data_IF_855600572446
#
_entry.id   IF_855600572446
#
_cell.length_a   1.000
_cell.length_b   1.000
_cell.length_c   1.000
_cell.angle_alpha   90.00
_cell.angle_beta   90.00
_cell.angle_gamma   90.00
#
_symmetry.space_group_name_H-M   'P 1'
#
loop_
_entity.id
_entity.type
_entity.pdbx_description
1 polymer ?
#
# COMPACT_ATOMS: atom_id res chain seq x y z
N UNK A 1 7.80 43.77 -11.61
CA UNK A 1 6.47 43.19 -12.29
C UNK A 1 6.46 41.88 -12.89
N UNK A 2 7.07 40.44 -12.15
CA UNK A 2 6.91 39.45 -13.32
C UNK A 2 5.83 38.35 -12.58
N UNK A 3 5.16 38.33 -13.61
CA UNK A 3 3.86 37.44 -12.94
C UNK A 3 4.24 35.97 -12.66
N UNK A 4 3.89 35.57 -10.89
CA UNK A 4 4.12 33.85 -10.80
C UNK A 4 2.64 32.91 -11.91
N UNK A 5 3.09 32.73 -12.73
CA UNK A 5 2.46 31.70 -13.45
C UNK A 5 2.53 30.02 -12.56
N UNK A 6 1.07 29.71 -11.83
CA UNK A 6 0.44 28.88 -11.22
C UNK A 6 0.30 27.67 -12.41
N UNK A 7 1.30 26.83 -12.38
CA UNK A 7 0.42 25.88 -13.34
C UNK A 7 0.59 24.98 -12.51
N UNK A 8 -0.46 24.60 -11.35
CA UNK A 8 -1.10 23.51 -11.03
C UNK A 8 -2.08 22.71 -12.27
N UNK A 9 -1.85 22.05 -13.18
CA UNK A 9 -2.72 21.28 -14.34
C UNK A 9 -2.44 19.78 -14.20
N UNK A 10 -3.66 19.63 -14.28
CA UNK A 10 -3.32 18.06 -13.97
C UNK A 10 -2.25 17.19 -15.56
N UNK A 11 -1.34 15.67 -15.75
CA UNK A 11 -0.71 15.46 -16.23
C UNK A 11 -1.95 15.36 -17.32
N UNK A 12 -1.30 15.70 -19.17
CA UNK A 12 -1.76 15.53 -20.26
C UNK A 12 -2.89 13.91 -20.15
N UNK A 13 -2.20 13.30 -20.15
CA UNK A 13 -2.34 11.67 -20.08
C UNK A 13 -3.51 11.30 -19.48
N UNK A 14 -3.44 11.77 -17.90
CA UNK A 14 -4.69 12.03 -16.79
C UNK A 14 -5.92 12.36 -17.47
N UNK A 15 -5.87 13.57 -18.06
CA UNK A 15 -6.50 14.24 -18.52
C UNK A 15 -7.54 13.98 -19.62
N UNK A 16 -6.93 13.38 -20.39
CA UNK A 16 -7.45 12.53 -22.08
C UNK A 16 -8.10 11.60 -21.64
N UNK A 17 -7.66 10.36 -20.74
CA UNK A 17 -8.11 9.36 -19.88
C UNK A 17 -9.66 9.80 -19.00
N UNK A 18 -9.63 10.88 -18.97
CA UNK A 18 -10.70 10.88 -17.82
C UNK A 18 -12.21 11.98 -18.52
N UNK A 19 -11.80 12.42 -19.84
CA UNK A 19 -12.71 13.01 -21.19
C UNK A 19 -13.25 11.84 -20.91
N UNK A 20 -12.46 10.49 -21.87
CA UNK A 20 -12.90 9.61 -22.75
C UNK A 20 -13.63 8.76 -21.85
N UNK A 21 -13.32 8.66 -20.17
CA UNK A 21 -14.27 7.97 -19.37
C UNK A 21 -15.22 8.86 -18.68
N UNK A 22 -15.28 10.16 -19.00
CA UNK A 22 -16.62 11.38 -18.91
C UNK A 22 -17.52 10.66 -19.78
N UNK A 23 -17.14 10.96 -21.34
CA UNK A 23 -17.42 10.86 -23.48
C UNK A 23 -18.51 9.81 -22.43
N UNK A 24 -17.61 8.11 -22.17
CA UNK A 24 -18.34 7.12 -22.03
C UNK A 24 -19.60 6.96 -21.34
N UNK A 25 -19.36 7.74 -20.23
CA UNK A 25 -20.96 7.63 -19.20
C UNK A 25 -22.02 8.54 -19.89
N UNK A 26 -21.06 9.87 -20.74
CA UNK A 26 -22.56 10.55 -21.28
C UNK A 26 -23.10 9.84 -22.30
N UNK A 27 -22.78 8.49 -22.86
CA UNK A 27 -23.59 8.08 -23.83
C UNK A 27 -24.33 6.84 -23.39
N UNK A 28 -24.66 6.93 -22.13
CA UNK A 28 -25.70 5.87 -21.25
C UNK A 28 -26.48 7.13 -20.08
N UNK A 29 -27.23 7.39 -20.50
CA UNK A 29 -28.24 8.33 -19.56
C UNK A 29 -29.11 9.54 -20.32
N UNK A 30 -30.47 8.93 -20.62
CA UNK A 30 -31.03 10.04 -20.89
C UNK A 30 -31.90 11.03 -20.36
N UNK A 31 -31.84 11.89 -20.69
CA UNK A 31 -32.83 13.66 -19.99
C UNK A 31 -33.40 13.28 -18.74
N UNK A 32 -33.51 14.29 -18.12
CA UNK A 32 -34.40 15.08 -17.41
C UNK A 32 -33.91 16.25 -16.26
N UNK A 33 -34.39 17.08 -17.67
CA UNK A 33 -34.29 18.68 -17.31
C UNK A 33 -35.31 19.12 -16.15
N UNK A 34 -35.10 19.50 -14.97
CA UNK A 34 -36.20 20.75 -14.32
C UNK A 34 -35.60 22.04 -14.26
N UNK A 35 -36.30 22.85 -14.56
CA UNK A 35 -35.97 24.30 -14.04
C UNK A 35 -36.78 24.70 -12.82
N UNK A 36 -36.72 25.45 -12.25
CA UNK A 36 -37.05 26.48 -11.22
C UNK A 36 -36.73 27.61 -10.75
N UNK A 37 -36.10 28.61 -10.86
CA UNK A 37 -36.85 30.32 -10.42
C UNK A 37 -36.05 30.11 -9.19
N UNK A 38 -35.37 31.83 -9.52
CA UNK A 38 -34.66 32.49 -8.73
C UNK A 38 -35.94 33.51 -8.58
N UNK A 39 -35.81 34.27 -7.19
CA UNK A 39 -36.58 35.52 -6.79
C UNK A 39 -35.51 36.11 -5.69
N UNK A 40 -35.55 37.32 -5.90
CA UNK A 40 -34.63 38.04 -4.93
C UNK A 40 -35.43 38.69 -4.11
N UNK A 41 -35.05 39.57 -2.89
CA UNK A 41 -35.14 40.63 -2.16
C UNK A 41 -34.99 40.37 -0.48
N UNK A 42 -34.76 41.37 -0.03
CA UNK A 42 -34.11 42.58 0.50
C UNK A 42 -33.44 42.40 2.05
N UNK A 43 -32.16 42.88 2.16
CA UNK A 43 -31.69 44.44 3.05
C UNK A 43 -31.87 44.12 4.08
N UNK A 44 -30.74 45.30 4.68
CA UNK A 44 -30.88 45.07 6.32
C UNK A 44 -29.50 45.16 7.00
N UNK A 45 -28.85 46.15 6.56
CA UNK A 45 -27.35 46.93 7.55
C UNK A 45 -27.37 46.70 9.02
N UNK A 46 -26.17 46.72 9.65
CA UNK A 46 -25.58 47.66 10.53
C UNK A 46 -23.68 47.43 10.80
N UNK A 47 -23.55 48.47 10.85
CA UNK A 47 -22.10 49.12 11.08
C UNK A 47 -21.59 49.27 12.41
N UNK A 48 -20.46 49.26 13.58
CA UNK A 48 -19.67 49.79 13.97
C UNK A 48 -18.74 49.38 14.57
N UNK A 49 -17.58 48.97 14.25
CA UNK A 49 -16.14 49.98 14.60
C UNK A 49 -15.52 48.92 15.64
N UNK A 50 -14.24 49.36 16.05
CA UNK A 50 -12.83 48.83 16.09
C UNK A 50 -13.10 50.16 17.20
N UNK A 51 -11.85 50.22 18.53
CA UNK A 51 -10.69 50.37 18.06
C UNK A 51 -9.48 49.81 18.80
N UNK A 52 -8.12 49.65 18.62
CA UNK A 52 -7.03 50.17 19.39
C UNK A 52 -6.13 48.85 20.18
N UNK A 53 -5.31 48.87 19.43
CA UNK A 53 -3.35 48.53 19.75
C UNK A 53 -3.35 48.15 21.01
N UNK A 54 -1.94 47.02 20.72
CA UNK A 54 -1.12 47.11 21.59
C UNK A 54 0.60 46.13 21.04
N UNK A 55 1.06 46.88 20.76
CA UNK A 55 2.42 46.12 20.37
C UNK A 55 3.11 45.14 21.63
N UNK A 56 3.22 44.26 21.37
CA UNK A 56 4.07 43.37 21.65
C UNK A 56 5.04 42.39 21.23
N UNK A 57 6.65 42.62 20.42
CA UNK A 57 7.33 42.00 19.77
C UNK A 57 7.14 40.68 20.56
N UNK A 58 6.95 39.72 20.44
CA UNK A 58 7.40 38.22 20.80
C UNK A 58 7.98 37.21 19.89
N UNK A 59 8.60 36.82 20.40
CA UNK A 59 9.39 35.58 19.28
C UNK A 59 8.80 34.75 17.91
N UNK A 60 8.98 34.62 16.79
CA UNK A 60 7.46 34.25 15.99
C UNK A 60 7.95 33.06 15.65
N UNK A 61 9.06 32.02 15.92
CA UNK A 61 9.74 31.43 15.55
C UNK A 61 8.85 30.01 15.93
N UNK A 62 8.48 30.00 16.37
CA UNK A 62 7.62 28.45 17.35
C UNK A 62 5.74 28.56 17.01
N UNK A 63 4.91 30.42 16.30
CA UNK A 63 3.90 29.80 16.14
C UNK A 63 3.51 29.36 14.47
N UNK A 64 4.80 29.49 13.92
CA UNK A 64 4.53 29.48 12.10
C UNK A 64 3.89 28.13 11.83
N UNK A 65 4.66 27.24 12.89
CA UNK A 65 4.11 25.56 12.67
C UNK A 65 3.49 25.03 12.80
N UNK A 66 1.83 25.61 13.62
CA UNK A 66 1.10 25.39 13.66
C UNK A 66 -0.29 25.78 12.93
N UNK A 67 0.48 26.59 10.99
CA UNK A 67 -0.88 26.73 10.41
C UNK A 67 -0.39 25.40 9.31
N UNK A 68 -0.09 24.51 9.47
CA UNK A 68 0.26 23.52 8.22
C UNK A 68 -0.16 22.29 8.19
N UNK A 69 -1.30 21.84 7.24
CA UNK A 69 -1.77 20.58 7.53
C UNK A 69 -1.24 19.46 8.01
N UNK A 70 -1.31 18.58 8.79
CA UNK A 70 -0.67 16.93 8.92
C UNK A 70 -1.00 15.97 7.86
N UNK A 71 0.28 15.56 7.66
CA UNK A 71 0.20 14.33 6.75
C UNK A 71 0.61 13.51 7.91
N UNK A 72 -0.26 12.22 7.66
CA UNK A 72 0.45 11.15 8.15
C UNK A 72 1.04 9.89 7.21
N UNK A 73 2.27 9.12 7.52
CA UNK A 73 2.75 8.14 6.37
C UNK A 73 3.15 6.84 7.43
N UNK A 74 2.49 6.16 6.52
CA UNK A 74 2.87 4.76 6.90
C UNK A 74 3.54 3.90 5.79
N UNK A 75 3.89 2.55 6.01
CA UNK A 75 3.87 1.68 4.84
C UNK A 75 3.74 0.35 5.13
N UNK A 76 3.86 -0.76 4.82
CA UNK A 76 4.09 -2.59 4.66
C UNK A 76 5.31 -2.95 4.91
N UNK A 77 6.50 -2.08 4.22
CA UNK A 77 7.88 -2.67 4.31
C UNK A 77 8.76 -2.52 5.33
N UNK A 78 8.47 -1.54 6.43
CA UNK A 78 8.93 -1.19 7.65
C UNK A 78 9.36 0.09 7.92
N UNK A 79 9.84 0.89 8.84
CA UNK A 79 10.17 2.08 9.11
C UNK A 79 12.00 2.96 7.93
N UNK A 80 12.63 1.81 7.93
CA UNK A 80 13.62 1.66 7.35
C UNK A 80 13.78 1.60 6.31
N UNK A 81 12.04 1.33 5.30
CA UNK A 81 12.47 1.00 4.53
C UNK A 81 12.95 1.76 3.30
N UNK A 82 13.30 1.90 2.20
CA UNK A 82 14.13 3.03 1.21
C UNK A 82 12.94 3.84 0.44
N UNK A 83 11.96 3.05 0.18
CA UNK A 83 10.42 3.34 -0.14
C UNK A 83 9.90 4.82 0.94
N UNK A 84 9.77 4.03 1.96
CA UNK A 84 9.47 5.54 3.12
C UNK A 84 9.91 6.39 2.87
N UNK A 85 12.00 6.00 3.68
CA UNK A 85 12.22 7.16 3.69
C UNK A 85 12.63 8.12 2.70
N UNK A 86 12.22 8.13 1.51
CA UNK A 86 12.31 8.88 0.24
C UNK A 86 11.26 9.47 0.48
N UNK A 87 9.76 8.89 0.70
CA UNK A 87 8.69 9.57 0.47
C UNK A 87 8.96 10.49 1.96
N UNK A 88 8.82 11.00 2.97
CA UNK A 88 9.10 11.02 3.96
C UNK A 88 10.60 12.53 3.67
N UNK A 89 11.50 12.26 3.21
CA UNK A 89 12.52 13.00 3.13
C UNK A 89 12.20 13.69 2.08
N UNK A 90 11.17 13.24 0.24
CA UNK A 90 10.45 14.63 0.24
C UNK A 90 9.52 15.72 0.35
N UNK A 91 8.65 15.04 1.03
CA UNK A 91 7.07 15.80 1.83
C UNK A 91 8.13 16.67 2.67
N UNK A 92 8.89 16.49 3.31
CA UNK A 92 9.70 17.48 4.46
C UNK A 92 10.25 18.50 3.82
N UNK A 93 10.75 17.93 2.54
CA UNK A 93 11.81 19.40 1.78
C UNK A 93 11.03 20.15 1.19
N UNK A 94 9.78 19.72 0.74
CA UNK A 94 8.66 20.63 0.16
C UNK A 94 8.45 21.57 1.56
N UNK A 95 8.31 21.30 2.86
CA UNK A 95 8.49 21.91 3.63
C UNK A 95 6.65 22.46 3.22
N UNK A 96 5.56 22.22 2.95
CA UNK A 96 4.42 22.73 2.99
C UNK A 96 3.19 21.81 3.75
N UNK A 97 4.06 20.97 4.73
CA UNK A 97 3.06 20.23 5.50
C UNK A 97 3.68 19.79 6.44
N UNK A 98 3.06 19.71 7.94
CA UNK A 98 3.73 18.76 8.83
C UNK A 98 3.60 17.31 8.84
N UNK A 99 5.04 16.03 8.49
CA UNK A 99 4.96 15.10 8.10
C UNK A 99 5.21 14.57 9.49
N UNK A 100 4.12 13.67 9.97
CA UNK A 100 4.32 12.57 10.79
C UNK A 100 4.72 11.04 10.40
N UNK A 101 5.32 10.26 11.41
CA UNK A 101 5.58 9.13 10.43
C UNK A 101 4.69 7.81 11.62
N UNK A 102 4.57 6.91 11.29
CA UNK A 102 4.02 5.41 12.40
C UNK A 102 4.17 4.64 11.16
N UNK A 103 5.17 3.84 11.41
CA UNK A 103 5.39 2.68 10.59
C UNK A 103 5.91 1.52 11.19
N UNK A 104 5.32 0.17 10.97
CA UNK A 104 6.08 -1.24 11.58
C UNK A 104 7.36 -0.81 11.58
N UNK A 105 8.00 -1.96 12.45
CA UNK A 105 9.34 -1.79 12.76
C UNK A 105 9.96 -3.05 12.02
N UNK A 106 9.14 -3.86 11.13
CA UNK A 106 10.03 -5.03 10.12
C UNK A 106 8.70 -5.01 8.86
N UNK A 107 9.17 -5.77 7.96
CA UNK A 107 8.17 -6.00 6.82
C UNK A 107 7.37 -6.44 7.36
N UNK A 108 5.94 -6.06 6.78
CA UNK A 108 4.69 -6.51 7.17
C UNK A 108 3.86 -6.14 5.88
N UNK A 109 4.47 -6.28 4.65
CA UNK A 109 3.39 -5.89 3.42
C UNK A 109 2.87 -7.17 3.16
N UNK A 110 2.50 -8.25 3.94
CA UNK A 110 1.91 -9.15 3.58
C UNK A 110 1.07 -9.43 4.42
N UNK A 111 0.41 -8.67 5.44
CA UNK A 111 -0.29 -8.72 6.77
C UNK A 111 -1.91 -8.82 6.48
N UNK A 112 -2.22 -8.31 5.05
CA UNK A 112 -3.51 -8.06 5.09
C UNK A 112 -4.21 -6.78 6.11
N UNK A 113 -5.52 -6.90 6.31
CA UNK A 113 -6.01 -5.44 7.77
C UNK A 113 -6.10 -6.45 8.64
N UNK A 114 -4.64 -6.73 8.94
CA UNK A 114 -4.44 -7.76 10.58
C UNK A 114 -4.41 -6.34 11.79
N UNK A 115 -5.01 -7.05 13.13
CA UNK A 115 -4.87 -5.68 13.83
C UNK A 115 -4.30 -6.81 15.03
N UNK A 116 -3.35 -6.15 16.04
CA UNK A 116 -3.04 -6.93 16.80
C UNK A 116 -3.98 -6.88 18.42
N UNK A 117 -4.52 -7.64 19.10
CA UNK A 117 -5.44 -7.37 20.11
C UNK A 117 -5.04 -8.05 21.27
N UNK A 118 -4.23 -9.82 21.41
CA UNK A 118 -3.69 -10.23 22.48
C UNK A 118 -2.60 -9.89 22.93
N UNK A 119 -1.70 -8.79 22.37
CA UNK A 119 -0.11 -8.82 22.68
C UNK A 119 -0.09 -7.40 22.67
N UNK A 120 0.44 -7.11 23.71
CA UNK A 120 1.01 -5.76 23.66
C UNK A 120 1.79 -5.10 22.32
N UNK A 121 1.60 -4.22 21.56
CA UNK A 121 2.50 -3.76 20.67
C UNK A 121 3.39 -2.61 21.45
N UNK A 122 4.89 -2.95 21.42
CA UNK A 122 5.93 -1.40 21.39
C UNK A 122 5.89 -0.47 20.57
N UNK A 123 6.35 0.61 21.30
CA UNK A 123 6.43 1.53 19.90
C UNK A 123 8.10 2.47 20.53
N UNK A 124 8.43 2.95 19.79
CA UNK A 124 9.95 3.32 20.08
C UNK A 124 9.79 4.53 19.18
N UNK A 125 10.08 5.91 19.60
CA UNK A 125 10.22 7.30 18.82
C UNK A 125 11.62 7.54 18.18
N UNK A 126 11.47 7.72 16.77
CA UNK A 126 12.41 7.71 16.07
C UNK A 126 12.71 9.36 15.27
N UNK A 127 13.38 9.81 14.70
CA UNK A 127 13.49 10.73 13.83
C UNK A 127 14.26 10.06 12.04
N UNK A 128 12.81 10.87 11.09
CA UNK A 128 13.35 10.28 10.20
C UNK A 128 13.74 11.75 9.59
N UNK A 129 14.77 12.02 8.90
CA UNK A 129 14.79 13.09 8.14
C UNK A 129 13.48 14.59 8.40
N UNK A 130 14.01 14.95 9.60
CA UNK A 130 13.39 15.63 10.55
C UNK A 130 11.70 15.90 10.89
N UNK A 131 10.94 14.63 10.28
CA UNK A 131 9.64 14.52 11.26
C UNK A 131 9.82 13.74 12.10
N UNK A 132 8.97 13.83 13.13
CA UNK A 132 8.43 13.37 14.27
C UNK A 132 8.00 11.47 13.72
N UNK A 133 8.99 10.70 14.15
CA UNK A 133 8.56 9.14 13.46
C UNK A 133 8.22 8.56 14.68
N UNK A 134 7.17 7.35 14.70
CA UNK A 134 7.11 6.13 15.43
C UNK A 134 7.14 4.51 14.63
N UNK A 135 8.14 4.04 15.28
CA UNK A 135 8.13 2.36 15.07
C UNK A 135 7.64 1.82 15.94
N UNK A 136 6.81 0.88 15.16
CA UNK A 136 5.81 -0.24 15.90
C UNK A 136 6.09 -1.37 15.94
N UNK A 137 5.74 -2.30 16.85
CA UNK A 137 6.24 -3.48 16.56
C UNK A 137 4.84 -4.17 15.80
N UNK A 138 3.62 -3.64 15.52
CA UNK A 138 2.56 -4.00 15.19
C UNK A 138 2.53 -4.60 13.05
N UNK A 139 1.30 -4.17 12.76
CA UNK A 139 0.85 -4.42 11.51
C UNK A 139 0.83 -3.14 11.20
N UNK A 140 1.05 -2.20 9.81
CA UNK A 140 0.34 -1.08 9.15
C UNK A 140 -1.02 -0.48 9.60
N UNK A 141 -2.40 -1.32 9.87
CA UNK A 141 -3.18 -1.13 10.40
C UNK A 141 -2.68 -0.80 12.22
N UNK A 142 -2.15 -1.58 12.86
CA UNK A 142 -2.08 -0.95 14.09
C UNK A 142 -1.14 0.06 14.17
N UNK A 143 -0.41 0.21 12.79
CA UNK A 143 0.62 2.31 12.95
C UNK A 143 -0.75 2.90 12.91
N UNK A 144 -1.59 2.66 12.22
CA UNK A 144 -2.77 4.00 11.60
C UNK A 144 -3.62 4.44 12.90
N UNK A 145 -4.30 2.98 13.24
CA UNK A 145 -5.11 3.13 14.07
C UNK A 145 -4.02 3.38 15.64
N UNK A 146 -3.42 3.15 16.21
CA UNK A 146 -2.85 4.14 17.45
C UNK A 146 -2.06 5.34 16.76
N UNK A 147 -1.73 5.81 16.13
CA UNK A 147 -1.54 7.36 15.49
C UNK A 147 -3.00 7.93 15.31
N UNK A 148 -3.81 7.23 15.16
CA UNK A 148 -5.36 8.09 15.16
C UNK A 148 -6.65 8.05 16.17
N UNK A 149 -5.76 7.13 17.11
CA UNK A 149 -5.90 7.45 18.70
C UNK A 149 -5.90 8.81 19.36
N UNK A 150 -5.07 8.98 19.12
CA UNK A 150 -4.23 10.11 19.64
C UNK A 150 -3.30 10.09 20.94
N UNK A 151 -2.53 8.33 21.02
CA UNK A 151 -1.88 7.86 22.13
C UNK A 151 -0.24 9.12 21.55
N UNK A 152 -0.02 8.83 20.38
CA UNK A 152 1.31 9.02 19.72
C UNK A 152 1.48 10.35 19.84
N UNK A 153 0.58 11.41 19.11
CA UNK A 153 0.01 12.55 18.78
C UNK A 153 -0.37 13.45 19.25
N UNK A 154 -0.09 15.08 19.50
CA UNK A 154 -0.85 15.83 19.96
C UNK A 154 -1.92 16.23 19.05
N UNK A 155 -1.89 15.88 17.92
CA UNK A 155 -2.71 16.49 16.61
C UNK A 155 -4.14 15.73 16.81
N UNK A 156 -5.24 15.99 16.07
CA UNK A 156 -6.28 15.41 16.51
C UNK A 156 -7.16 14.72 15.41
N UNK A 157 -6.42 15.19 14.43
CA UNK A 157 -6.87 14.67 13.04
C UNK A 157 -6.04 14.98 11.58
N UNK A 158 -5.09 13.80 11.05
CA UNK A 158 -4.25 14.24 9.41
C UNK A 158 -5.01 14.83 8.70
N UNK A 159 -4.82 15.61 7.93
CA UNK A 159 -5.26 15.75 6.58
C UNK A 159 -4.97 14.37 5.67
N UNK A 160 -4.62 14.09 5.42
CA UNK A 160 -4.30 13.01 4.43
C UNK A 160 -3.36 11.96 5.25
N UNK A 161 -3.70 10.42 5.04
CA UNK A 161 -3.12 9.45 5.15
C UNK A 161 -2.27 8.98 3.78
N UNK A 162 -0.86 8.81 3.68
CA UNK A 162 -0.49 8.14 2.55
C UNK A 162 0.21 7.22 2.98
N UNK A 163 0.02 6.13 2.75
CA UNK A 163 0.54 4.26 3.00
C UNK A 163 1.27 3.92 2.05
N UNK A 164 2.81 4.05 1.95
CA UNK A 164 3.69 4.07 0.88
C UNK A 164 5.37 4.61 1.28
N UNK A 165 5.85 4.24 -0.08
CA UNK A 165 6.08 3.79 -1.30
C UNK A 165 6.11 2.44 -1.10
N UNK A 166 5.52 1.12 -1.31
CA UNK A 166 5.64 -0.14 -0.77
C UNK A 166 6.70 -0.86 -2.33
N UNK A 167 7.33 -1.68 -1.78
CA UNK A 167 8.05 -2.50 -2.33
C UNK A 167 6.99 -3.68 -3.40
N UNK A 168 6.85 -3.53 -4.40
CA UNK A 168 6.07 -4.80 -5.36
C UNK A 168 4.73 -3.99 -5.30
N UNK A 169 3.69 -4.41 -6.37
CA UNK A 169 3.09 -4.32 -7.49
C UNK A 169 1.41 -5.11 -5.65
N UNK A 170 1.03 -4.01 -5.50
CA UNK A 170 -0.54 -4.02 -5.40
C UNK A 170 -2.07 -4.31 -6.46
N UNK A 171 -1.53 -4.30 -7.21
CA UNK A 171 -2.48 -4.55 -8.20
C UNK A 171 -3.88 -5.87 -8.31
N UNK A 172 -4.84 -5.20 -8.18
CA UNK A 172 -5.97 -6.78 -8.21
C UNK A 172 -6.38 -7.37 -7.07
N UNK A 173 -5.97 -8.34 -6.83
CA UNK A 173 -6.46 -9.19 -5.52
C UNK A 173 -4.88 -9.54 -4.89
N UNK A 174 -4.19 -8.71 -5.15
CA UNK A 174 -3.09 -8.92 -4.70
C UNK A 174 -3.37 -7.71 -3.32
N UNK A 175 -3.96 -6.78 -3.55
CA UNK A 175 -4.60 -5.73 -2.61
C UNK A 175 -5.18 -6.31 -1.37
N UNK A 176 -6.00 -7.56 -1.16
CA UNK A 176 -6.54 -8.32 0.15
C UNK A 176 -5.14 -8.22 0.75
N UNK A 177 -4.16 -9.20 0.60
CA UNK A 177 -2.86 -9.90 1.63
C UNK A 177 -2.19 -8.06 1.61
N UNK A 178 -2.07 -6.74 0.83
CA UNK A 178 -1.05 -5.65 1.34
C UNK A 178 -1.27 -4.83 2.54
N UNK A 179 -0.72 -5.25 3.39
CA UNK A 179 -0.62 -4.15 4.43
C UNK A 179 -0.60 -2.86 4.30
N UNK A 180 -0.14 -2.69 2.96
CA UNK A 180 0.01 -0.87 2.47
C UNK A 180 -1.50 -0.27 2.46
N UNK A 181 -1.98 -1.53 1.29
CA UNK A 181 -3.53 -0.80 1.19
C UNK A 181 -4.03 -0.63 2.27
N UNK A 182 -4.24 -2.02 3.68
CA UNK A 182 -4.68 -1.83 5.05
C UNK A 182 -4.71 -0.67 5.73
N UNK A 183 -3.19 -0.42 5.71
CA UNK A 183 -3.31 1.29 5.97
C UNK A 183 -3.59 2.65 5.71
N UNK A 184 -4.05 2.25 4.43
CA UNK A 184 -4.57 3.30 4.01
C UNK A 184 -6.35 2.95 4.07
N UNK A 185 -7.09 1.76 3.68
CA UNK A 185 -8.02 1.68 4.17
C UNK A 185 -8.17 2.10 5.56
N UNK A 186 -7.39 1.62 6.34
CA UNK A 186 -7.63 1.98 8.02
C UNK A 186 -8.16 3.19 8.06
N UNK A 187 -7.06 4.06 7.71
CA UNK A 187 -7.53 5.89 7.80
C UNK A 187 -8.82 6.37 7.25
N UNK A 188 -9.13 5.72 6.37
CA UNK A 188 -10.42 5.57 5.49
C UNK A 188 -11.69 5.45 6.21
N UNK A 189 -11.47 4.22 7.31
CA UNK A 189 -12.51 3.43 8.04
C UNK A 189 -12.52 4.59 9.53
N UNK A 190 -11.75 5.58 9.34
CA UNK A 190 -11.58 6.54 10.64
C UNK A 190 -11.86 8.15 10.28
N UNK A 191 -12.33 7.57 8.69
CA UNK A 191 -12.63 8.89 8.24
C UNK A 191 -11.60 9.80 7.44
N UNK A 192 -10.56 9.43 7.53
CA UNK A 192 -9.53 10.22 6.80
C UNK A 192 -9.16 9.97 5.44
N UNK A 193 -8.81 11.03 4.71
CA UNK A 193 -8.95 10.64 3.13
C UNK A 193 -7.57 9.83 3.42
N UNK A 194 -6.92 9.14 2.40
CA UNK A 194 -6.06 8.11 2.18
C UNK A 194 -5.51 8.12 1.11
N UNK A 195 -4.27 7.50 0.39
CA UNK A 195 -3.38 7.26 -0.57
C UNK A 195 -2.73 5.79 0.30
N UNK A 196 -2.93 4.51 -1.15
CA UNK A 196 -1.97 3.55 -0.92
C UNK A 196 -0.89 4.09 -1.90
N UNK A 197 0.40 3.75 -2.08
CA UNK A 197 1.41 3.98 -3.03
C UNK A 197 2.61 2.45 -3.48
N UNK A 198 2.38 1.70 -4.37
CA UNK A 198 3.40 0.87 -4.86
C UNK A 198 3.95 0.71 -5.93
N UNK A 199 5.60 0.90 -6.30
CA UNK A 199 6.27 0.84 -7.08
C UNK A 199 5.95 -0.87 -7.84
N UNK A 200 6.31 -1.01 -8.75
CA UNK A 200 5.98 -2.30 -9.44
C UNK A 200 7.54 -2.75 -9.75
N UNK A 201 8.33 -2.59 -8.05
CA UNK A 201 9.84 -2.93 -7.77
C UNK A 201 10.15 -4.44 -8.35
N UNK A 202 10.80 -5.17 -9.48
CA UNK A 202 11.55 -6.43 -10.09
C UNK A 202 12.99 -6.24 -9.09
N UNK A 203 13.06 -7.55 -8.89
CA UNK A 203 14.21 -7.03 -8.37
C UNK A 203 15.66 -7.55 -9.06
N UNK A 204 15.20 -8.09 -10.65
CA UNK A 204 15.91 -7.97 -11.78
C UNK A 204 16.07 -7.14 -12.23
N UNK A 205 14.95 -6.09 -12.54
CA UNK A 205 15.15 -4.94 -13.52
C UNK A 205 15.09 -3.31 -12.50
N UNK A 206 14.74 -3.49 -11.71
CA UNK A 206 14.96 -2.30 -10.81
C UNK A 206 15.92 -2.29 -9.51
N UNK A 207 15.88 -0.99 -9.19
CA UNK A 207 16.96 -0.60 -8.28
C UNK A 207 16.82 0.57 -7.24
N UNK A 208 17.13 0.64 -5.72
CA UNK A 208 16.75 1.07 -4.71
C UNK A 208 16.76 2.97 -5.01
N UNK A 209 17.08 3.39 -6.10
CA UNK A 209 17.05 4.72 -6.25
C UNK A 209 15.56 4.98 -7.28
N UNK A 210 14.85 4.28 -7.71
CA UNK A 210 14.09 4.10 -8.30
C UNK A 210 12.73 4.57 -7.67
N UNK A 211 12.96 4.67 -5.89
CA UNK A 211 11.72 4.87 -5.04
C UNK A 211 11.87 6.43 -5.36
N UNK A 212 12.98 6.96 -5.62
CA UNK A 212 13.24 8.55 -5.45
C UNK A 212 12.47 8.97 -6.52
N UNK A 213 12.41 8.34 -7.91
CA UNK A 213 11.99 8.66 -9.30
C UNK A 213 10.30 8.65 -9.18
N UNK A 214 9.79 7.24 -8.04
CA UNK A 214 8.65 6.87 -7.78
C UNK A 214 7.92 7.61 -7.28
N UNK A 215 8.31 8.47 -6.39
CA UNK A 215 7.90 9.54 -5.43
C UNK A 215 7.99 10.95 -6.00
N UNK A 216 9.07 11.30 -6.82
CA UNK A 216 8.98 11.86 -8.00
C UNK A 216 7.52 12.54 -8.47
N UNK A 217 7.22 11.11 -9.37
CA UNK A 217 6.28 10.80 -9.83
C UNK A 217 5.00 11.01 -8.91
N UNK A 218 4.63 10.93 -8.21
CA UNK A 218 3.35 10.73 -7.03
C UNK A 218 3.12 11.93 -6.15
N UNK A 219 4.46 13.28 -6.26
CA UNK A 219 4.18 14.18 -5.60
C UNK A 219 3.04 15.04 -6.17
N UNK A 220 2.91 15.26 -7.42
CA UNK A 220 1.70 15.99 -8.15
C UNK A 220 0.54 15.48 -7.59
N UNK A 221 -0.14 14.03 -7.32
CA UNK A 221 -1.24 13.93 -6.73
C UNK A 221 -1.22 14.35 -5.60
N UNK A 222 -0.28 13.48 -4.97
CA UNK A 222 0.08 13.90 -3.55
C UNK A 222 -0.19 15.45 -3.30
N UNK A 223 0.07 16.16 -3.74
CA UNK A 223 -0.14 17.93 -3.59
C UNK A 223 -1.47 18.09 -4.08
N UNK A 224 -1.97 17.68 -5.17
CA UNK A 224 -3.37 17.81 -5.31
C UNK A 224 -4.25 17.11 -4.81
N UNK A 225 -4.31 16.02 -4.02
CA UNK A 225 -5.07 15.50 -2.65
C UNK A 225 -5.24 16.16 -2.24
N UNK A 226 -3.83 17.23 -0.94
CA UNK A 226 -3.98 18.06 -0.15
C UNK A 226 -4.59 19.26 -0.14
N UNK A 227 -4.31 20.23 -1.50
CA UNK A 227 -5.16 21.02 -1.79
C UNK A 227 -6.72 20.63 -2.05
N UNK A 228 -7.08 19.76 -2.66
CA UNK A 228 -8.62 19.41 -2.61
C UNK A 228 -9.45 18.79 -1.98
N UNK A 229 -8.75 18.17 -1.08
CA UNK A 229 -9.64 18.00 0.82
C UNK A 229 -9.90 19.23 1.40
N UNK A 230 -9.00 20.03 1.53
CA UNK A 230 -8.93 21.06 2.04
C UNK A 230 -10.29 22.37 1.26
N UNK A 231 -10.39 21.91 0.30
CA UNK A 231 -11.61 22.90 -1.15
C UNK A 231 -12.98 21.67 -1.12
N UNK A 232 -12.98 20.12 -0.51
CA UNK A 232 -13.89 19.75 -0.29
C UNK A 232 -13.97 18.99 -1.77
N UNK A 233 -13.16 18.82 -2.91
CA UNK A 233 -13.03 18.36 -4.16
C UNK A 233 -12.62 16.77 -4.21
N UNK A 234 -12.05 16.61 -3.08
CA UNK A 234 -11.33 15.44 -2.71
C UNK A 234 -12.22 14.47 -3.17
N UNK A 235 -12.14 12.95 -3.84
CA UNK A 235 -13.09 12.00 -3.93
C UNK A 235 -13.32 11.79 -2.16
N UNK A 236 -14.76 11.72 -1.96
CA UNK A 236 -15.49 11.26 -0.66
C UNK A 236 -15.86 9.49 -0.56
N UNK A 237 -15.41 9.16 0.43
CA UNK A 237 -15.61 7.60 0.65
C UNK A 237 -14.67 6.53 -0.43
N UNK A 238 -13.71 7.12 -0.25
CA UNK A 238 -12.44 6.20 -1.20
C UNK A 238 -11.43 6.21 -0.99
N UNK A 239 -10.35 5.72 -0.85
CA UNK A 239 -9.20 5.51 -0.96
C UNK A 239 -8.48 5.68 -3.08
N UNK A 240 -7.18 6.23 -3.14
CA UNK A 240 -6.94 5.91 -4.01
C UNK A 240 -5.46 5.18 -3.65
N UNK A 241 -5.42 4.12 -4.76
CA UNK A 241 -4.25 3.32 -4.63
C UNK A 241 -3.76 3.60 -5.70
N UNK A 242 -2.58 4.01 -5.72
CA UNK A 242 -1.68 4.27 -7.12
C UNK A 242 -0.28 3.46 -7.00
N UNK A 243 -0.71 2.66 -8.33
CA UNK A 243 0.36 1.95 -9.03
C UNK A 243 1.92 2.30 -9.63
N UNK A 244 3.03 2.48 -9.66
CA UNK A 244 4.11 2.94 -10.62
C UNK A 244 4.25 1.72 -11.06
N UNK A 245 4.77 1.93 -12.47
CA UNK A 245 5.39 1.31 -13.44
C UNK A 245 7.07 0.82 -12.82
N UNK A 246 7.51 -0.35 -13.17
CA UNK A 246 9.03 -0.81 -13.09
C UNK A 246 10.32 0.19 -13.31
N UNK A 247 9.87 1.10 -14.28
CA UNK A 247 10.67 2.08 -14.68
C UNK A 247 9.52 3.55 -14.30
N UNK A 248 9.51 4.12 -13.52
CA UNK A 248 8.65 5.30 -12.78
C UNK A 248 9.05 6.69 -13.61
N UNK A 249 10.39 6.78 -13.82
CA UNK A 249 11.49 7.74 -14.90
C UNK A 249 10.40 8.02 -16.50
N UNK A 250 10.66 6.69 -17.10
CA UNK A 250 9.47 6.39 -18.30
C UNK A 250 8.55 6.08 -18.25
N UNK A 251 7.41 6.66 -17.63
CA UNK A 251 6.30 6.39 -17.10
C UNK A 251 5.58 7.23 -18.45
N UNK A 252 4.37 6.78 -18.98
CA UNK A 252 3.47 7.22 -19.86
C UNK A 252 2.57 8.16 -19.24
N UNK A 253 2.35 8.80 -17.98
CA UNK A 253 1.77 9.82 -17.37
C UNK A 253 0.49 8.15 -16.30
N UNK A 254 -0.58 8.99 -16.20
CA UNK A 254 -1.44 8.41 -15.46
C UNK A 254 -2.70 8.14 -15.79
N UNK A 255 -3.50 7.03 -15.81
CA UNK A 255 -4.45 6.44 -16.09
C UNK A 255 -5.22 6.14 -14.87
N UNK A 256 -6.56 6.79 -15.21
CA UNK A 256 -7.67 6.20 -13.98
C UNK A 256 -7.74 4.81 -14.47
N UNK A 257 -8.06 3.81 -13.47
CA UNK A 257 -8.16 2.08 -13.81
C UNK A 257 -9.16 1.59 -12.64
N UNK A 258 -9.87 0.06 -13.05
CA UNK A 258 -10.88 -0.47 -12.51
C UNK A 258 -9.76 -1.94 -11.67
N UNK A 259 -9.79 -1.85 -10.80
CA UNK A 259 -9.48 -3.04 -9.81
C UNK A 259 -9.06 -4.66 -10.77
N UNK A 260 -8.55 -5.14 -10.92
CA UNK A 260 -8.40 -6.33 -12.11
C UNK A 260 -8.63 -7.09 -10.96
N UNK A 261 -9.20 -8.37 -11.04
CA UNK A 261 -9.48 -9.67 -10.63
C UNK A 261 -8.27 -10.93 -10.71
N UNK A 262 -6.78 -10.10 -11.31
CA UNK A 262 -5.30 -10.47 -11.13
C UNK A 262 -5.06 -11.16 -10.12
N UNK A 263 -4.67 -12.28 -9.45
CA UNK A 263 -4.05 -12.65 -8.39
C UNK A 263 -2.75 -13.58 -9.05
N UNK A 264 -1.78 -13.49 -8.14
CA UNK A 264 -0.87 -15.21 -8.21
C UNK A 264 -1.11 -16.03 -7.81
N UNK A 265 -1.16 -17.30 -8.11
CA UNK A 265 -1.37 -18.82 -7.70
C UNK A 265 -0.28 -18.98 -6.35
N UNK A 266 -0.60 -19.58 -4.88
CA UNK A 266 -0.48 -19.44 -4.05
C UNK A 266 0.22 -20.95 -4.73
N UNK A 267 2.04 -21.46 -4.16
CA UNK A 267 2.45 -22.59 -4.04
C UNK A 267 3.15 -22.60 -3.16
N UNK A 268 3.03 -24.33 -2.31
CA UNK A 268 3.47 -24.63 -1.23
C UNK A 268 4.43 -25.39 -1.09
N UNK A 269 6.01 -25.27 -0.92
CA UNK A 269 7.22 -26.18 -0.71
C UNK A 269 7.25 -26.36 0.38
N UNK A 270 8.09 -28.13 0.39
CA UNK A 270 8.40 -28.30 1.48
C UNK A 270 9.86 -27.85 1.93
N UNK A 271 9.84 -27.65 3.19
CA UNK A 271 11.57 -26.93 3.66
C UNK A 271 11.89 -27.84 4.65
N UNK A 272 13.15 -28.28 4.65
CA UNK A 272 14.19 -28.62 6.25
C UNK A 272 13.69 -27.51 6.91
N UNK A 273 13.83 -28.78 8.43
CA UNK A 273 13.77 -27.65 9.85
C UNK A 273 15.01 -26.66 10.06
N UNK A 274 16.17 -27.13 9.28
CA UNK A 274 17.61 -26.30 9.94
C UNK A 274 17.13 -25.06 8.65
N UNK A 275 16.78 -24.36 8.05
CA UNK A 275 16.71 -23.03 7.54
C UNK A 275 15.54 -22.01 8.26
N UNK A 276 16.22 -21.66 9.33
CA UNK A 276 15.76 -20.33 10.05
C UNK A 276 16.56 -18.99 8.96
N UNK A 277 16.17 -18.71 7.95
CA UNK A 277 16.70 -17.45 7.44
C UNK A 277 17.00 -16.48 8.65
N UNK A 278 17.78 -16.09 9.21
CA UNK A 278 17.93 -15.07 10.18
C UNK A 278 17.62 -13.77 8.91
N UNK A 279 16.66 -13.27 10.26
CA UNK A 279 16.03 -11.73 9.79
C UNK A 279 17.81 -11.35 9.10
N UNK A 280 17.89 -10.87 8.30
CA UNK A 280 18.47 -9.85 6.78
C UNK A 280 19.70 -10.45 6.96
N UNK A 281 19.91 -11.19 5.69
CA UNK A 281 21.30 -10.91 5.56
C UNK A 281 21.17 -11.28 3.70
N UNK A 282 21.51 -10.67 2.78
CA UNK A 282 21.90 -9.88 1.13
C UNK A 282 22.96 -10.97 1.06
N UNK A 283 22.87 -12.08 -0.09
CA UNK A 283 24.10 -12.73 -0.13
C UNK A 283 24.72 -11.99 -1.78
N UNK A 284 25.50 -11.73 -1.38
CA UNK A 284 26.54 -11.44 -2.94
C UNK A 284 27.11 -12.90 -3.29
N UNK A 285 27.00 -12.90 -4.37
CA UNK A 285 27.47 -14.08 -5.15
C UNK A 285 29.02 -13.98 -5.25
N UNK A 286 30.27 -13.97 -4.54
CA UNK A 286 31.56 -14.37 -5.07
C UNK A 286 31.51 -15.54 -3.87
N UNK A 287 31.58 -16.65 -4.17
CA UNK A 287 32.32 -17.72 -3.07
C UNK A 287 33.18 -18.58 -4.24
N UNK A 288 34.32 -18.83 -4.52
CA UNK A 288 35.27 -19.23 -4.68
C UNK A 288 35.00 -20.91 -4.92
N UNK A 289 35.79 -21.10 -6.62
CA UNK A 289 35.52 -22.58 -6.94
C UNK A 289 36.13 -23.61 -6.30
N UNK A 290 37.20 -23.23 -5.37
CA UNK A 290 37.95 -23.79 -4.27
C UNK A 290 36.62 -25.08 -3.24
N UNK A 291 35.98 -24.50 -2.59
CA UNK A 291 35.02 -24.79 -1.89
C UNK A 291 34.20 -25.89 -2.88
N UNK A 292 33.58 -26.23 -3.80
CA UNK A 292 32.89 -26.93 -4.23
C UNK A 292 33.79 -28.08 -4.95
N UNK A 293 34.68 -28.15 -5.25
CA UNK A 293 35.72 -29.16 -5.26
C UNK A 293 35.77 -29.76 -4.06
N UNK A 294 35.80 -29.29 -2.89
CA UNK A 294 35.78 -30.33 -1.69
C UNK A 294 35.10 -30.76 -1.01
N UNK A 295 33.51 -30.21 -1.29
CA UNK A 295 32.20 -30.70 -1.59
C UNK A 295 32.41 -32.21 -2.55
N UNK A 296 32.96 -31.84 -3.49
CA UNK A 296 32.93 -33.31 -4.19
C UNK A 296 33.50 -34.63 -4.23
N UNK A 297 34.58 -34.21 -3.78
CA UNK A 297 35.34 -34.92 -3.04
C UNK A 297 34.47 -36.02 -1.72
N UNK A 298 33.90 -35.37 -0.94
CA UNK A 298 33.29 -35.92 0.29
C UNK A 298 31.80 -36.41 -0.23
N UNK A 299 31.33 -35.96 -1.18
CA UNK A 299 30.43 -36.92 -1.74
C UNK A 299 30.31 -38.32 -2.64
N UNK A 300 31.71 -38.34 -3.20
CA UNK A 300 31.82 -39.40 -4.26
C UNK A 300 32.11 -40.25 -3.08
N UNK A 301 32.76 -40.42 -1.25
CA UNK A 301 32.94 -41.54 -0.95
C UNK A 301 31.33 -41.54 -0.04
N UNK A 302 30.61 -41.13 -0.25
CA UNK A 302 29.48 -41.34 0.19
C UNK A 302 28.35 -42.37 -0.38
N UNK A 303 28.74 -42.04 -2.08
CA UNK A 303 27.90 -42.79 -3.56
C UNK A 303 27.98 -44.22 -3.68
N UNK A 304 30.18 -44.52 -2.94
CA UNK A 304 30.61 -45.64 -2.87
C UNK A 304 29.73 -46.65 -1.69
N UNK A 305 29.36 -46.12 -0.95
CA UNK A 305 29.06 -47.48 0.27
C UNK A 305 27.25 -47.72 -0.38
N UNK A 306 26.13 -46.81 -1.22
CA UNK A 306 25.44 -47.53 -1.05
C UNK A 306 24.78 -48.38 -2.63
N UNK A 307 25.78 -49.16 -3.25
CA UNK A 307 25.84 -50.01 -3.93
C UNK A 307 25.96 -51.66 -3.16
N UNK A 308 24.66 -52.14 -1.92
CA UNK A 308 24.62 -53.26 -2.17
C UNK A 308 23.21 -53.41 -1.40
N UNK A 309 22.36 -54.09 -1.81
CA UNK A 309 20.73 -53.94 -1.79
C UNK A 309 19.51 -53.47 -2.47
N UNK A 310 19.62 -54.16 -3.49
CA UNK A 310 17.72 -54.56 -4.22
C UNK A 310 16.62 -53.43 -4.24
N UNK A 311 16.85 -53.15 -5.19
CA UNK A 311 15.34 -52.76 -5.94
C UNK A 311 14.01 -53.16 -5.66
N UNK A 312 13.20 -51.89 -5.61
CA UNK A 312 11.62 -51.83 -5.82
C UNK A 312 11.13 -51.35 -4.36
N UNK A 313 10.64 -49.88 -4.74
CA UNK A 313 9.54 -49.42 -4.21
C UNK A 313 9.92 -47.56 -4.20
N UNK A 314 8.28 -47.00 -4.77
CA UNK A 314 7.65 -45.56 -4.74
C UNK A 314 9.28 -44.50 -4.73
N UNK A 315 9.29 -43.73 -5.01
CA UNK A 315 9.57 -42.02 -4.88
C UNK A 315 8.71 -41.39 -3.82
N UNK A 316 9.46 -41.85 -2.55
CA UNK A 316 9.33 -41.22 -1.01
C UNK A 316 9.97 -40.78 -0.78
N UNK A 317 10.86 -39.91 -0.95
CA UNK A 317 11.84 -39.17 -0.25
C UNK A 317 11.40 -39.04 1.22
N UNK A 318 11.81 -40.02 1.97
CA UNK A 318 11.86 -39.46 3.46
C UNK A 318 12.55 -38.85 4.11
N UNK A 319 13.16 -37.59 4.17
CA UNK A 319 14.28 -36.54 4.57
C UNK A 319 13.36 -36.61 6.08
N UNK A 320 14.63 -37.68 6.81
CA UNK A 320 14.48 -38.17 8.22
C UNK A 320 15.50 -37.01 8.55
N UNK A 321 14.50 -36.04 9.77
CA UNK A 321 15.51 -35.13 10.58
C UNK A 321 16.22 -35.74 11.47
N UNK A 322 17.64 -35.65 11.29
CA UNK A 322 18.52 -35.81 12.26
C UNK A 322 18.63 -34.30 12.66
N UNK A 323 18.33 -34.01 14.25
CA UNK A 323 18.37 -32.57 14.95
C UNK A 323 18.24 -33.08 16.34
N UNK A 324 19.13 -32.66 16.94
CA UNK A 324 19.39 -32.90 18.59
C UNK A 324 18.56 -32.71 19.65
N UNK A 325 17.85 -33.17 20.48
CA UNK A 325 18.06 -33.14 22.16
C UNK A 325 17.31 -31.67 22.68
N UNK A 326 16.15 -32.15 22.33
CA UNK A 326 15.06 -31.32 23.38
C UNK A 326 14.02 -32.49 23.15
N UNK A 327 13.48 -33.07 24.61
CA UNK A 327 12.56 -33.81 25.23
C UNK A 327 11.50 -33.41 24.00
N UNK A 328 11.62 -34.91 23.34
CA UNK A 328 10.13 -34.66 21.98
C UNK A 328 9.20 -35.66 22.35
N UNK A 329 8.20 -34.70 22.37
CA UNK A 329 6.82 -35.84 22.10
C UNK A 329 7.03 -36.73 21.02
N UNK A 330 7.36 -38.29 21.65
CA UNK A 330 8.01 -39.16 20.59
C UNK A 330 6.98 -39.58 19.77
N UNK A 331 5.36 -38.74 19.21
CA UNK A 331 4.62 -39.29 18.53
C UNK A 331 4.16 -38.34 17.68
N UNK A 332 4.70 -36.99 17.85
CA UNK A 332 4.49 -35.89 16.90
C UNK A 332 5.62 -35.68 15.43
N UNK A 333 5.43 -35.83 14.39
CA UNK A 333 6.37 -35.58 13.60
C UNK A 333 6.10 -33.70 12.60
N UNK A 334 6.91 -33.56 12.97
CA UNK A 334 6.69 -31.94 11.93
C UNK A 334 7.44 -31.39 11.00
N UNK A 335 6.13 -31.15 9.86
CA UNK A 335 6.58 -30.84 8.48
C UNK A 335 6.63 -29.02 8.17
N UNK A 336 7.68 -28.78 7.39
CA UNK A 336 8.00 -27.20 7.63
C UNK A 336 7.33 -27.26 5.68
N UNK A 337 6.65 -25.95 5.40
CA UNK A 337 6.21 -25.47 4.33
C UNK A 337 6.76 -23.97 4.18
N UNK A 338 6.69 -23.78 3.14
CA UNK A 338 7.27 -22.44 2.26
C UNK A 338 6.13 -21.87 1.61
N UNK A 339 5.83 -20.70 1.71
CA UNK A 339 4.51 -20.22 0.53
C UNK A 339 5.06 -19.24 -0.50
N UNK A 340 4.91 -19.49 -1.73
CA UNK A 340 5.56 -18.55 -2.68
C UNK A 340 4.58 -18.38 -4.12
N UNK A 341 4.14 -17.18 -4.02
CA UNK A 341 3.58 -16.61 -5.24
C UNK A 341 3.92 -16.48 -6.62
N UNK A 342 3.35 -18.21 -7.71
CA UNK A 342 3.27 -18.12 -8.59
C UNK A 342 2.58 -17.23 -9.49
N UNK A 343 3.41 -16.02 -10.28
CA UNK A 343 2.81 -15.21 -11.58
C UNK A 343 1.95 -16.29 -12.25
N UNK A 344 1.15 -15.89 -12.81
CA UNK A 344 0.47 -16.67 -14.17
C UNK A 344 0.37 -15.18 -15.08
N UNK A 345 0.64 -15.27 -16.82
CA UNK A 345 -0.14 -14.66 -17.46
C UNK A 345 -1.23 -14.92 -17.41
N UNK A 346 -2.21 -13.34 -17.59
CA UNK A 346 -3.32 -13.40 -17.73
C UNK A 346 -3.86 -12.94 -19.10
N UNK A 347 -4.78 -13.81 -19.86
CA UNK A 347 -5.30 -13.05 -21.00
C UNK A 347 -6.45 -12.39 -20.91
N UNK A 348 -6.06 -10.95 -20.16
CA UNK A 348 -7.31 -9.91 -20.26
C UNK A 348 -7.45 -9.01 -20.70
N UNK A 349 -7.79 -8.84 -21.69
CA UNK A 349 -7.63 -7.83 -22.64
C UNK A 349 -8.33 -5.93 -22.62
N UNK A 350 -9.14 -6.19 -20.98
CA UNK A 350 -9.32 -4.42 -20.55
C UNK A 350 -8.17 -3.75 -20.42
N UNK A 351 -7.76 -2.69 -21.47
CA UNK A 351 -6.52 -1.94 -21.01
C UNK A 351 -6.81 -0.96 -19.59
N UNK A 352 -8.32 -0.89 -19.40
CA UNK A 352 -8.40 -0.38 -17.91
C UNK A 352 -8.33 -0.87 -16.80
N UNK A 353 -8.01 -1.61 -16.64
CA UNK A 353 -7.17 -3.04 -15.44
C UNK A 353 -5.77 -2.05 -15.01
N UNK A 354 -5.94 -2.06 -13.54
CA UNK A 354 -4.86 -1.92 -12.81
C UNK A 354 -3.14 -2.23 -13.36
N UNK A 355 -3.15 -3.82 -13.68
CA UNK A 355 -1.85 -4.27 -13.83
C UNK A 355 -1.52 -4.17 -15.36
N UNK A 356 -2.87 -4.13 -16.42
CA UNK A 356 -2.29 -3.43 -18.29
C UNK A 356 -2.02 -2.32 -17.83
N UNK A 357 -3.14 -1.49 -16.99
CA UNK A 357 -2.28 0.10 -17.12
C UNK A 357 -0.30 -0.08 -16.68
N UNK A 358 -0.05 -0.48 -15.58
CA UNK A 358 0.97 -0.52 -14.92
C UNK A 358 1.80 -1.80 -16.42
N UNK A 359 1.73 -2.54 -16.59
CA UNK A 359 2.13 -3.02 -17.64
C UNK A 359 2.42 -2.87 -19.21
N UNK A 360 1.62 -1.45 -19.01
CA UNK A 360 1.79 -0.44 -20.37
C UNK A 360 2.29 0.35 -20.16
N UNK A 361 3.36 0.72 -18.79
CA UNK A 361 3.88 1.96 -18.74
C UNK A 361 3.24 3.12 -18.07
N UNK A 362 1.60 2.93 -17.78
CA UNK A 362 1.35 3.79 -17.11
C UNK A 362 1.29 3.93 -15.54
N UNK A 363 1.31 5.06 -14.75
CA UNK A 363 0.82 5.00 -13.81
C UNK A 363 -0.40 4.95 -13.33
N UNK A 364 -0.96 3.83 -12.50
CA UNK A 364 -2.71 3.68 -12.85
C UNK A 364 -2.43 4.22 -11.13
N UNK A 365 -4.14 4.49 -11.20
CA UNK A 365 -5.10 5.09 -10.22
C UNK A 365 -6.34 4.41 -10.30
N UNK A 366 -6.56 4.06 -9.20
CA UNK A 366 -7.39 2.79 -8.81
C UNK A 366 -8.49 3.15 -7.51
N UNK A 367 -9.44 3.98 -7.59
CA UNK A 367 -10.46 4.52 -6.27
C UNK A 367 -10.82 3.11 -5.97
N UNK A 368 -10.52 2.85 -4.68
CA UNK A 368 -11.13 2.56 -3.83
C UNK A 368 -12.10 1.72 -2.51
N UNK A 369 -13.54 1.73 -2.41
CA UNK A 369 -14.37 2.08 -1.76
C UNK A 369 -14.42 0.96 -0.40
N UNK A 370 -15.08 1.57 0.37
CA UNK A 370 -15.38 0.88 1.86
C UNK A 370 -16.58 0.27 0.99
N UNK A 371 -17.81 0.51 0.45
CA UNK A 371 -18.71 -0.32 0.10
C UNK A 371 -18.57 -1.02 -1.41
N UNK A 372 -18.54 -2.35 -1.36
CA UNK A 372 -18.95 -2.85 -2.89
C UNK A 372 -20.19 -2.86 -3.57
N UNK A 373 -20.50 -1.63 -4.23
CA UNK A 373 -21.59 -1.53 -5.14
C UNK A 373 -22.14 -3.19 -5.24
N UNK A 374 -21.55 -3.89 -5.59
CA UNK A 374 -21.87 -5.45 -5.70
C UNK A 374 -23.20 -6.28 -4.91
N UNK A 375 -23.10 -5.54 -3.91
CA UNK A 375 -24.28 -6.05 -2.36
C UNK A 375 -25.69 -6.05 -2.98
N UNK A 376 -25.97 -5.72 -4.23
CA UNK A 376 -27.32 -5.89 -4.77
C UNK A 376 -28.31 -6.52 -5.21
N UNK A 377 -27.10 -7.11 -6.27
CA UNK A 377 -27.43 -8.83 -7.33
C UNK A 377 -27.30 -9.37 -6.47
N UNK A 378 -25.83 -9.59 -5.21
CA UNK A 378 -25.67 -10.42 -4.75
C UNK A 378 -26.49 -10.64 -3.72
N UNK A 379 -26.98 -9.55 -2.55
CA UNK A 379 -28.20 -9.59 -2.32
C UNK A 379 -29.58 -10.60 -2.70
N UNK A 380 -29.91 -10.18 -3.97
CA UNK A 380 -31.11 -10.88 -4.39
C UNK A 380 -31.00 -12.22 -4.82
N UNK A 381 -29.86 -12.42 -5.32
CA UNK A 381 -29.34 -13.92 -5.67
C UNK A 381 -29.18 -14.75 -4.07
N UNK A 382 -29.38 -14.42 -2.82
CA UNK A 382 -29.15 -15.23 -1.92
C UNK A 382 -30.31 -14.93 -1.15
N UNK A 383 -31.29 -14.07 -1.89
CA UNK A 383 -32.74 -13.89 -0.48
C UNK A 383 -33.80 -14.81 -1.99
N UNK A 384 -33.46 -15.22 -3.47
CA UNK A 384 -33.63 -16.02 -4.18
C UNK A 384 -33.31 -17.38 -3.70
N UNK A 385 -32.49 -17.84 -3.48
CA UNK A 385 -31.64 -19.04 -3.15
C UNK A 385 -32.60 -19.56 -1.61
N UNK A 386 -32.34 -18.71 -0.81
CA UNK A 386 -32.75 -18.80 0.85
C UNK A 386 -34.67 -19.00 0.65
N UNK A 387 -35.00 -18.40 -0.21
CA UNK A 387 -36.40 -18.56 -0.51
C UNK A 387 -37.05 -19.89 -0.96
N UNK A 388 -36.48 -20.06 -2.14
CA UNK A 388 -36.37 -21.60 -2.69
C UNK A 388 -36.02 -22.84 -1.78
N UNK A 389 -34.76 -22.29 -1.30
CA UNK A 389 -34.60 -23.66 -0.19
C UNK A 389 -35.14 -24.01 1.15
N UNK A 390 -36.08 -22.82 1.36
CA UNK A 390 -36.86 -23.25 2.77
C UNK A 390 -38.31 -23.50 2.31
N UNK A 391 -38.61 -22.78 1.07
CA UNK A 391 -40.06 -23.36 0.53
C UNK A 391 -40.51 -24.41 -0.07
N UNK A 392 -39.80 -25.21 0.14
CA UNK A 392 -40.08 -26.46 -1.32
C UNK A 392 -41.01 -26.99 -1.25
N UNK A 393 -41.32 -26.86 -2.80
CA UNK A 393 -42.60 -27.50 -3.54
C UNK A 393 -42.50 -29.00 -2.85
N UNK A 394 -44.00 -28.81 -2.23
CA UNK A 394 -44.55 -29.72 -1.25
C UNK A 394 -45.08 -31.19 -2.52
#
# INVERSE_FOLDING_TARGET
MNSVKNNNMLPPGLVSNLQQVLLSRKGGGGEEEEKKEIDPSNDGNDKSAEPSTSTCVENTEEDSNNSKPIVLVTNGNGIDSPGLVSLVEALVREGLYNVHVCAPQSDKSVSSHSVTLQEAIAVTSVEINGAIAYEVSGTPVDCVSLALSGALFSWSKPLLVISGINRGSNCGHHMIYSGVVAGAREALFCGVPSLSISLNWKKEESQESDFKDAVAVCLPVINAAIRDIEKGFFPKSCSLNIEIPTSPSANKGFKLTKRSMWRSSPSWQAVSANRHPSAGHFMSNQQSLGLQLAQLSRDASAAGAARRLTTQRKNMLEIESVGAAGKSDSNRVKKYFRMEFLDKELEDTDEDLDFRAVENGFVAITPLSLSPRIEEDTHIAASDWISSALHGDP
#
